data_IF_219944323579
#
_entry.id   IF_219944323579
#
_cell.length_a   1.000
_cell.length_b   1.000
_cell.length_c   1.000
_cell.angle_alpha   90.00
_cell.angle_beta   90.00
_cell.angle_gamma   90.00
#
_symmetry.space_group_name_H-M   'P 1'
#
loop_
_entity.id
_entity.type
_entity.pdbx_description
1 polymer ?
#
# COMPACT_ATOMS: atom_id res chain seq x y z
N UNK A 1 -17.76 -26.17 56.41
CA UNK A 1 -16.55 -25.35 55.68
C UNK A 1 -17.12 -25.13 53.88
N UNK A 2 -17.67 -25.84 53.02
CA UNK A 2 -17.76 -25.38 51.70
C UNK A 2 -18.80 -24.15 51.78
N UNK A 3 -19.69 -24.15 52.65
CA UNK A 3 -20.56 -23.15 52.60
C UNK A 3 -20.01 -21.63 52.51
N UNK A 4 -19.11 -21.73 53.50
CA UNK A 4 -18.33 -20.41 53.94
C UNK A 4 -17.03 -19.97 52.67
N UNK A 5 -16.84 -21.24 51.66
CA UNK A 5 -16.32 -20.80 50.69
C UNK A 5 -17.14 -20.32 49.28
N UNK A 6 -18.51 -21.51 49.48
CA UNK A 6 -18.89 -20.38 48.68
C UNK A 6 -19.39 -18.86 48.93
N UNK A 7 -19.74 -18.33 50.29
CA UNK A 7 -19.85 -16.89 50.66
C UNK A 7 -19.00 -16.22 50.11
N UNK A 8 -17.68 -16.49 50.36
CA UNK A 8 -16.54 -15.71 50.02
C UNK A 8 -16.37 -15.83 48.30
N UNK A 9 -16.68 -16.84 47.76
CA UNK A 9 -16.46 -16.68 46.52
C UNK A 9 -17.70 -15.45 45.33
N UNK A 10 -18.99 -15.88 45.89
CA UNK A 10 -19.84 -14.72 45.48
C UNK A 10 -19.66 -13.11 46.19
N UNK A 11 -18.75 -12.85 47.15
CA UNK A 11 -18.23 -11.76 47.33
C UNK A 11 -17.06 -11.54 46.63
N UNK A 12 -16.37 -12.39 46.23
CA UNK A 12 -15.23 -11.96 45.05
C UNK A 12 -15.78 -11.60 43.77
N UNK A 13 -16.85 -12.46 43.34
CA UNK A 13 -17.20 -12.24 42.13
C UNK A 13 -18.29 -11.05 42.04
N UNK A 14 -19.01 -10.93 43.49
CA UNK A 14 -19.51 -9.26 43.12
C UNK A 14 -18.68 -8.53 43.42
N UNK A 15 -17.45 -7.93 44.03
CA UNK A 15 -16.36 -7.23 43.54
C UNK A 15 -15.81 -6.89 42.30
N UNK A 16 -15.97 -8.31 41.67
CA UNK A 16 -15.00 -8.19 40.48
C UNK A 16 -16.20 -7.67 39.51
N UNK A 17 -17.39 -8.13 39.52
CA UNK A 17 -18.43 -7.52 38.43
C UNK A 17 -18.64 -5.62 38.85
N UNK A 18 -18.91 -5.41 40.21
CA UNK A 18 -18.95 -4.56 39.98
C UNK A 18 -17.57 -3.29 39.90
N UNK A 19 -16.55 -3.62 40.17
CA UNK A 19 -14.94 -2.96 38.92
C UNK A 19 -14.92 -2.94 38.16
N UNK A 20 -15.50 -3.96 37.32
CA UNK A 20 -15.37 -4.79 35.61
C UNK A 20 -16.81 -3.90 34.98
N UNK A 21 -17.55 -3.69 36.00
CA UNK A 21 -18.77 -3.02 34.80
C UNK A 21 -18.78 -1.42 34.21
N UNK A 22 -17.66 -0.79 34.60
CA UNK A 22 -17.27 0.71 33.74
C UNK A 22 -16.70 0.03 32.83
N UNK A 23 -15.56 -0.98 32.57
CA UNK A 23 -14.84 -1.57 31.45
C UNK A 23 -15.91 -2.37 30.57
N UNK A 24 -16.74 -2.46 30.47
CA UNK A 24 -17.69 -2.70 29.98
C UNK A 24 -18.46 -1.86 29.50
N UNK A 25 -18.56 -0.99 29.73
CA UNK A 25 -19.45 0.50 29.25
C UNK A 25 -19.00 1.25 28.23
N UNK A 26 -17.93 1.16 27.58
CA UNK A 26 -17.47 1.56 26.12
C UNK A 26 -17.42 0.26 25.10
N UNK A 27 -17.24 -0.71 25.62
CA UNK A 27 -17.41 -2.06 24.69
C UNK A 27 -19.21 -2.22 24.48
N UNK A 28 -19.60 -1.76 25.39
CA UNK A 28 -21.46 -2.09 24.95
C UNK A 28 -21.57 -0.98 24.36
N UNK A 29 -21.38 0.25 24.92
CA UNK A 29 -21.63 1.47 23.83
C UNK A 29 -21.12 1.21 22.12
N UNK A 30 -22.52 1.04 21.90
CA UNK A 30 -22.47 1.67 20.44
C UNK A 30 -22.15 2.71 20.32
N UNK A 31 -21.40 3.17 19.10
CA UNK A 31 -21.03 4.71 18.95
C UNK A 31 -22.40 5.86 18.97
N UNK A 32 -22.67 6.26 20.03
CA UNK A 32 -23.58 7.53 20.63
C UNK A 32 -23.58 8.10 20.08
N UNK A 33 -22.90 8.90 19.66
CA UNK A 33 -22.25 9.96 18.50
C UNK A 33 -22.63 9.69 16.67
N UNK A 34 -23.50 10.01 16.07
CA UNK A 34 -23.53 9.36 14.37
C UNK A 34 -22.20 10.23 14.08
N UNK A 35 -21.04 11.01 14.92
CA UNK A 35 -20.23 10.97 13.51
C UNK A 35 -19.07 9.93 14.01
N UNK A 36 -19.26 9.01 15.19
CA UNK A 36 -18.05 8.19 15.67
C UNK A 36 -18.68 7.26 14.88
N UNK A 37 -19.95 6.73 14.63
CA UNK A 37 -20.15 5.53 13.62
C UNK A 37 -19.87 6.10 12.16
N UNK A 38 -20.11 7.12 11.38
CA UNK A 38 -19.37 6.98 10.40
C UNK A 38 -18.23 6.99 10.33
N UNK A 39 -17.10 7.39 10.73
CA UNK A 39 -15.74 7.37 11.32
C UNK A 39 -15.55 5.77 11.33
N UNK A 40 -16.19 5.03 11.94
CA UNK A 40 -16.18 3.52 11.94
C UNK A 40 -16.55 2.88 10.76
N UNK A 41 -17.91 3.26 10.25
CA UNK A 41 -18.25 2.61 9.19
C UNK A 41 -17.36 2.84 7.77
N UNK A 42 -16.60 4.02 7.76
CA UNK A 42 -15.48 4.18 7.33
C UNK A 42 -14.19 3.37 7.16
N UNK A 43 -13.39 3.27 8.05
CA UNK A 43 -12.64 2.27 8.67
C UNK A 43 -13.02 0.85 7.94
N UNK A 44 -14.52 0.02 8.43
CA UNK A 44 -14.73 -0.63 7.61
C UNK A 44 -15.23 -1.17 6.34
N UNK A 45 -15.95 0.21 5.30
CA UNK A 45 -15.42 0.53 4.22
C UNK A 45 -14.38 0.74 3.45
N UNK A 46 -13.12 1.31 4.32
CA UNK A 46 -11.41 1.20 3.79
C UNK A 46 -11.39 -0.02 3.81
N UNK A 47 -11.21 -0.68 5.02
CA UNK A 47 -10.88 -2.36 5.31
C UNK A 47 -11.18 -3.33 3.81
N UNK A 48 -12.39 -2.79 3.64
CA UNK A 48 -12.65 -4.20 2.92
C UNK A 48 -12.15 -3.83 1.17
N UNK A 49 -12.16 -2.53 0.71
CA UNK A 49 -12.46 -2.00 -0.33
C UNK A 49 -10.49 -1.81 -0.42
N UNK A 50 -9.29 -2.47 1.01
CA UNK A 50 -8.30 -2.53 0.41
C UNK A 50 -7.59 -4.00 0.19
N UNK A 51 -8.61 -4.58 -0.02
CA UNK A 51 -8.10 -6.04 0.05
C UNK A 51 -8.08 -6.08 -1.75
N UNK A 52 -6.48 -6.49 -1.65
CA UNK A 52 -6.57 -7.18 -3.33
C UNK A 52 -5.49 -6.67 -3.97
N UNK A 53 -4.52 -5.57 -3.63
CA UNK A 53 -3.71 -4.90 -4.13
C UNK A 53 -3.84 -3.87 -5.17
N UNK A 54 -4.72 -4.15 -5.90
CA UNK A 54 -5.33 -3.74 -7.46
C UNK A 54 -5.99 -2.41 -6.79
N UNK A 55 -6.16 -1.72 -8.10
CA UNK A 55 -7.08 -0.71 -8.26
C UNK A 55 -8.48 -0.90 -7.71
N UNK A 56 -8.57 0.31 -6.74
CA UNK A 56 -10.46 -0.06 -6.20
C UNK A 56 -11.13 0.32 -6.63
N UNK A 57 -12.13 -0.56 -7.35
CA UNK A 57 -13.33 0.12 -7.89
C UNK A 57 -12.79 0.27 -9.41
N UNK A 58 -11.74 -0.49 -9.76
CA UNK A 58 -11.29 0.03 -11.13
C UNK A 58 -12.17 -0.29 -12.59
N UNK A 59 -12.92 0.73 -13.14
CA UNK A 59 -13.18 0.56 -14.34
C UNK A 59 -12.76 0.01 -15.51
N UNK A 60 -13.16 -1.00 -16.80
CA UNK A 60 -12.31 -1.10 -17.61
C UNK A 60 -11.75 0.08 -18.49
N UNK A 61 -12.04 1.21 -18.24
CA UNK A 61 -11.64 2.50 -18.98
C UNK A 61 -10.34 2.88 -18.16
N UNK A 62 -10.46 2.90 -16.59
CA UNK A 62 -9.51 3.08 -16.09
C UNK A 62 -8.22 2.39 -16.18
N UNK A 63 -8.09 1.22 -16.58
CA UNK A 63 -7.29 0.22 -16.73
C UNK A 63 -6.73 0.07 -17.95
N UNK A 64 -7.45 0.17 -19.07
CA UNK A 64 -7.25 0.74 -20.22
C UNK A 64 -6.28 2.57 -20.28
N UNK A 65 -6.84 3.63 -19.58
CA UNK A 65 -5.72 4.11 -19.37
C UNK A 65 -4.67 4.54 -19.03
N UNK A 66 -4.32 3.28 -17.68
CA UNK A 66 -3.05 3.27 -17.21
C UNK A 66 -2.22 2.26 -18.55
N UNK A 67 -2.88 1.19 -18.78
CA UNK A 67 -2.13 0.56 -19.69
C UNK A 67 -1.66 1.75 -20.96
N UNK A 68 -2.09 2.63 -21.44
CA UNK A 68 -1.82 3.77 -22.47
C UNK A 68 -0.69 4.52 -21.93
N UNK A 69 -1.47 5.10 -19.95
CA UNK A 69 -0.13 5.69 -19.83
C UNK A 69 1.47 4.94 -19.79
N UNK A 70 1.69 3.94 -19.28
CA UNK A 70 2.79 2.63 -18.94
C UNK A 70 3.48 3.06 -20.71
N UNK A 71 2.39 2.76 -21.35
CA UNK A 71 3.10 2.34 -22.78
C UNK A 71 4.09 3.90 -22.78
N UNK A 72 2.96 4.68 -22.88
CA UNK A 72 3.49 6.13 -23.42
C UNK A 72 4.39 6.15 -22.96
N UNK A 73 5.38 6.00 -21.55
CA UNK A 73 5.88 5.81 -20.47
C UNK A 73 7.26 5.19 -20.96
N UNK A 74 6.79 4.15 -21.54
CA UNK A 74 8.08 2.99 -21.68
C UNK A 74 8.55 3.34 -23.48
N UNK A 75 7.52 3.43 -23.76
CA UNK A 75 8.44 4.57 -24.95
C UNK A 75 9.45 5.53 -24.80
N UNK A 76 9.05 6.67 -23.73
CA UNK A 76 9.81 8.46 -23.86
C UNK A 76 10.94 7.74 -23.16
N UNK A 77 10.88 6.87 -22.50
CA UNK A 77 11.98 6.28 -21.65
C UNK A 77 13.39 4.96 -21.83
N UNK A 78 12.84 4.61 -23.13
CA UNK A 78 14.08 3.59 -24.14
C UNK A 78 12.96 2.13 -23.38
N UNK A 79 11.71 1.70 -22.37
CA UNK A 79 11.48 0.20 -22.26
C UNK A 79 10.60 -0.47 -23.20
N UNK A 80 10.70 0.00 -23.95
CA UNK A 80 9.83 -0.87 -25.27
C UNK A 80 10.05 -2.18 -25.09
N UNK A 81 9.32 -2.76 -26.41
CA UNK A 81 9.10 -4.54 -26.15
C UNK A 81 10.33 -5.49 -25.61
N UNK A 82 11.62 -5.12 -25.87
CA UNK A 82 12.80 -5.52 -25.63
C UNK A 82 13.88 -5.00 -25.07
N UNK A 83 13.33 -3.96 -24.18
CA UNK A 83 14.23 -3.64 -22.23
C UNK A 83 13.67 -3.75 -21.67
N UNK A 84 14.53 -4.69 -21.05
CA UNK A 84 14.27 -4.97 -19.28
C UNK A 84 14.87 -3.54 -18.80
N UNK A 85 13.82 -3.08 -18.14
CA UNK A 85 13.62 -1.88 -17.41
C UNK A 85 14.47 -2.21 -16.01
N UNK A 86 14.40 -3.41 -15.12
CA UNK A 86 15.29 -4.11 -14.10
C UNK A 86 16.56 -4.31 -14.26
N UNK A 87 16.82 -4.30 -15.47
CA UNK A 87 18.55 -4.56 -15.61
C UNK A 87 18.97 -3.17 -16.59
N UNK A 88 20.57 -2.97 -15.68
CA UNK A 88 21.15 -2.13 -15.68
C UNK A 88 21.79 -2.15 -17.57
N UNK A 89 21.78 -0.84 -18.20
CA UNK A 89 22.42 -0.59 -19.76
C UNK A 89 23.55 -0.98 -19.90
N UNK A 90 23.99 -1.77 -20.43
CA UNK A 90 25.03 -2.23 -21.22
C UNK A 90 25.68 -1.17 -22.03
N UNK A 91 26.85 -0.66 -21.39
CA UNK A 91 27.69 0.73 -22.63
C UNK A 91 28.52 -0.47 -23.44
N UNK A 92 28.69 -0.13 -24.78
CA UNK A 92 30.00 -0.07 -25.26
C UNK A 92 30.35 0.69 -26.21
N UNK A 93 31.43 1.37 -25.54
CA UNK A 93 32.47 2.35 -26.20
C UNK A 93 33.13 2.26 -27.52
N UNK A 94 32.79 2.90 -28.69
CA UNK A 94 33.33 2.76 -29.68
C UNK A 94 34.67 3.41 -29.83
N UNK A 95 35.52 2.94 -30.20
CA UNK A 95 37.22 3.89 -30.55
C UNK A 95 36.40 5.19 -31.26
N UNK A 96 37.24 6.04 -30.98
CA UNK A 96 37.23 7.58 -31.57
C UNK A 96 37.68 7.38 -32.60
N UNK A 97 37.20 7.75 -33.95
CA UNK A 97 37.31 7.92 -35.62
C UNK A 97 38.46 8.93 -35.58
N UNK A 98 39.52 9.08 -35.29
CA UNK A 98 40.60 10.19 -35.71
C UNK A 98 40.81 10.38 -37.38
N UNK A 99 39.94 11.24 -37.78
CA UNK A 99 40.23 12.02 -39.22
C UNK A 99 41.27 12.67 -39.08
N UNK A 100 42.27 12.18 -39.80
CA UNK A 100 43.93 12.69 -40.41
C UNK A 100 43.91 13.92 -40.29
N UNK A 101 44.64 14.79 -39.59
CA UNK A 101 45.09 15.54 -39.90
C UNK A 101 46.44 16.33 -40.50
N UNK A 102 46.36 16.61 -42.19
CA UNK A 102 46.50 17.03 -42.85
C UNK A 102 47.61 15.87 -43.71
N UNK A 103 47.03 15.52 -44.76
CA UNK A 103 47.48 14.83 -45.90
C UNK A 103 47.44 15.34 -47.53
N UNK A 104 47.17 16.67 -47.57
CA UNK A 104 47.85 17.26 -48.65
C UNK A 104 48.72 18.57 -48.78
N UNK A 105 49.97 18.35 -48.81
CA UNK A 105 51.01 19.10 -48.84
C UNK A 105 51.86 18.35 -49.62
N UNK A 106 52.01 17.88 -50.63
CA UNK A 106 53.40 17.97 -51.11
C UNK A 106 52.90 17.52 -53.31
N UNK A 107 53.09 18.94 -53.19
CA UNK A 107 52.99 19.95 -54.81
C UNK A 107 54.26 20.99 -54.53
N UNK A 108 55.54 20.16 -54.85
CA UNK A 108 56.37 21.12 -54.93
C UNK A 108 57.36 20.25 -55.70
#
# INVERSE_FOLDING_TARGET
MLSQQILSGVRVLRKAAHRNFGILAPALNKASDPIQQLFVDKIRDYKSKSAGGQLVDASPEIQREMKQELEKLAKQYGGGENADMTAFPQFKFEEPKVDPINAKNKDI
#
